data_IF_786119583016
#
_entry.id   IF_786119583016
#
_cell.length_a   1.000
_cell.length_b   1.000
_cell.length_c   1.000
_cell.angle_alpha   90.00
_cell.angle_beta   90.00
_cell.angle_gamma   90.00
#
_symmetry.space_group_name_H-M   'P 1'
#
loop_
_entity.id
_entity.type
_entity.pdbx_description
1 polymer ?
#
# COMPACT_ATOMS: atom_id res chain seq x y z
N UNK A 1 40.15 11.40 -21.44
CA UNK A 1 39.75 10.32 -20.47
C UNK A 1 38.24 10.54 -19.82
N UNK A 2 37.38 9.28 -21.06
CA UNK A 2 36.05 9.74 -20.50
C UNK A 2 35.71 8.74 -19.27
N UNK A 3 35.64 9.28 -18.06
CA UNK A 3 34.88 8.51 -17.08
C UNK A 3 33.61 7.94 -16.90
N UNK A 4 33.89 6.54 -17.26
CA UNK A 4 32.58 5.92 -17.49
C UNK A 4 32.46 5.59 -15.92
N UNK A 5 31.26 5.91 -15.60
CA UNK A 5 29.95 5.56 -14.62
C UNK A 5 29.75 4.18 -14.25
N UNK A 6 30.13 3.73 -13.02
CA UNK A 6 30.02 2.17 -12.89
C UNK A 6 28.83 1.53 -13.09
N UNK A 7 28.74 0.82 -13.91
CA UNK A 7 27.66 0.06 -14.33
C UNK A 7 27.04 -0.30 -12.40
N UNK A 8 26.04 0.18 -12.30
CA UNK A 8 25.89 -0.38 -11.22
C UNK A 8 24.63 -1.67 -11.59
N UNK A 9 25.13 -3.28 -11.18
CA UNK A 9 24.99 -4.51 -11.18
C UNK A 9 23.34 -4.39 -11.10
N UNK A 10 22.91 -4.62 -12.32
CA UNK A 10 21.13 -4.57 -11.81
C UNK A 10 20.84 -5.56 -10.57
N UNK A 11 20.16 -5.21 -9.97
CA UNK A 11 19.58 -6.82 -8.52
C UNK A 11 18.99 -7.57 -9.13
N UNK A 12 19.97 -8.68 -9.39
CA UNK A 12 18.66 -10.33 -9.77
C UNK A 12 17.94 -10.71 -8.90
N UNK A 13 16.12 -10.41 -8.93
CA UNK A 13 15.29 -10.51 -8.13
C UNK A 13 14.93 -12.27 -7.69
N UNK A 14 15.35 -12.64 -8.80
CA UNK A 14 15.04 -14.19 -8.96
C UNK A 14 16.17 -14.91 -7.67
N UNK A 15 17.12 -14.33 -7.38
CA UNK A 15 18.42 -14.86 -6.42
C UNK A 15 17.47 -14.58 -5.12
N UNK A 16 17.00 -13.74 -4.99
CA UNK A 16 16.85 -13.29 -3.51
C UNK A 16 15.52 -13.97 -2.47
N UNK A 17 16.17 -13.70 -1.42
CA UNK A 17 15.42 -15.10 -0.72
C UNK A 17 14.62 -14.71 0.20
N UNK A 18 13.20 -14.45 0.71
CA UNK A 18 12.77 -13.82 1.85
C UNK A 18 12.81 -14.71 2.81
N UNK A 19 12.71 -14.17 4.14
CA UNK A 19 12.91 -14.88 5.44
C UNK A 19 11.47 -14.66 6.06
N UNK A 20 11.04 -15.78 6.48
CA UNK A 20 9.72 -15.64 7.28
C UNK A 20 9.99 -14.94 8.57
N UNK A 21 9.16 -13.91 8.78
CA UNK A 21 9.69 -12.84 10.09
C UNK A 21 8.15 -13.38 11.17
N UNK A 22 7.02 -13.47 10.36
CA UNK A 22 5.88 -13.55 11.65
C UNK A 22 5.03 -14.48 10.79
N UNK A 23 3.54 -15.22 11.40
CA UNK A 23 3.00 -16.02 11.06
C UNK A 23 2.02 -16.88 11.86
N UNK A 24 1.15 -17.56 11.63
CA UNK A 24 -0.22 -18.16 12.46
C UNK A 24 -1.44 -16.99 12.47
N UNK A 25 -1.91 -16.40 11.26
CA UNK A 25 -2.62 -15.70 11.05
C UNK A 25 -3.85 -15.53 9.98
N UNK A 26 -4.78 -15.29 10.23
CA UNK A 26 -5.54 -15.28 9.23
C UNK A 26 -5.70 -15.26 7.70
N UNK A 27 -5.18 -14.12 8.03
CA UNK A 27 -4.98 -13.18 6.18
C UNK A 27 -4.04 -11.97 6.76
N UNK A 28 -2.67 -11.52 6.41
CA UNK A 28 -2.03 -10.68 6.87
C UNK A 28 -2.44 -9.31 5.60
N UNK A 29 -2.27 -8.49 5.88
CA UNK A 29 -2.31 -7.22 5.04
C UNK A 29 -1.74 -5.94 5.52
N UNK A 30 -1.79 -4.68 4.33
CA UNK A 30 -1.63 -3.46 4.83
C UNK A 30 -0.08 -3.08 5.85
N UNK A 31 1.17 -3.73 5.26
CA UNK A 31 2.40 -3.68 5.95
C UNK A 31 2.95 -2.02 5.55
N UNK A 32 2.96 -0.89 6.93
CA UNK A 32 3.96 0.04 7.48
C UNK A 32 4.65 -0.11 8.23
N UNK A 33 5.97 0.58 7.42
CA UNK A 33 6.87 0.67 8.49
C UNK A 33 7.13 1.92 9.16
N UNK A 34 7.25 2.16 10.79
CA UNK A 34 7.07 2.97 11.52
C UNK A 34 8.30 3.77 11.52
N UNK A 35 8.85 5.31 11.65
CA UNK A 35 10.12 5.58 12.13
C UNK A 35 10.56 5.00 13.12
N UNK A 36 10.00 4.97 14.11
CA UNK A 36 10.13 4.33 15.55
C UNK A 36 10.55 2.81 15.17
N UNK A 37 10.75 2.26 14.25
CA UNK A 37 11.59 1.01 14.31
C UNK A 37 10.85 -0.35 14.37
N UNK A 38 10.06 -0.60 13.70
CA UNK A 38 8.33 -1.27 14.19
C UNK A 38 7.87 -1.50 12.67
N UNK A 39 7.32 -2.69 11.98
CA UNK A 39 6.42 -2.50 11.24
C UNK A 39 4.96 -2.74 11.59
N UNK A 40 3.79 -1.81 11.26
CA UNK A 40 2.52 -2.41 11.44
C UNK A 40 1.76 -3.31 10.56
N UNK A 41 0.82 -4.08 10.28
CA UNK A 41 -0.23 -5.00 9.52
C UNK A 41 -0.97 -5.26 10.33
N UNK A 42 -1.68 -5.45 9.05
CA UNK A 42 -3.16 -6.28 9.42
C UNK A 42 -3.48 -7.73 9.45
N UNK A 43 -4.14 -8.14 10.41
CA UNK A 43 -4.86 -9.68 10.28
C UNK A 43 -6.50 -9.83 10.55
N UNK A 44 -6.17 -9.18 9.07
CA UNK A 44 -7.94 -8.78 8.46
C UNK A 44 -9.27 -10.09 9.68
N UNK A 45 -9.16 -10.90 8.64
CA UNK A 45 -10.26 -12.04 9.64
C UNK A 45 -9.91 -12.19 11.25
N UNK A 46 -8.79 -12.04 11.51
CA UNK A 46 -8.15 -11.88 12.85
C UNK A 46 -9.15 -10.33 13.79
N UNK A 47 -9.16 -9.68 12.46
CA UNK A 47 -9.63 -7.89 13.41
C UNK A 47 -8.65 -7.56 13.79
N UNK A 48 -7.64 -7.73 13.74
CA UNK A 48 -6.66 -7.13 14.41
C UNK A 48 -5.26 -6.26 13.52
N UNK A 49 -4.81 -5.31 14.17
CA UNK A 49 -3.36 -4.22 13.77
C UNK A 49 -2.46 -5.29 14.67
N UNK A 50 -1.51 -5.76 14.29
CA UNK A 50 0.06 -6.29 14.72
C UNK A 50 1.26 -5.11 14.67
N UNK A 51 2.20 -5.76 15.70
CA UNK A 51 3.56 -4.77 15.71
C UNK A 51 4.78 -5.60 15.54
N UNK A 52 5.05 -5.58 14.38
CA UNK A 52 6.02 -6.19 14.49
C UNK A 52 7.81 -5.71 14.91
N UNK A 53 8.79 -6.04 15.77
CA UNK A 53 9.96 -5.51 15.91
C UNK A 53 10.86 -6.07 15.26
N UNK A 54 11.76 -5.72 14.92
CA UNK A 54 13.03 -6.50 14.59
C UNK A 54 13.72 -7.56 15.62
N UNK A 55 13.70 -8.83 15.73
CA UNK A 55 14.27 -9.48 16.86
C UNK A 55 13.24 -10.32 17.71
N UNK A 56 12.14 -9.45 18.04
CA UNK A 56 10.99 -9.81 18.91
C UNK A 56 9.75 -10.31 18.44
N UNK A 57 9.08 -11.12 19.14
CA UNK A 57 7.76 -11.33 18.90
C UNK A 57 6.85 -10.46 18.35
N UNK A 58 5.86 -10.47 17.03
CA UNK A 58 4.63 -9.35 16.93
C UNK A 58 3.76 -9.26 18.36
N UNK A 59 3.39 -8.37 18.33
CA UNK A 59 2.40 -7.76 19.63
C UNK A 59 1.06 -7.42 19.11
N UNK A 60 0.01 -7.29 19.73
CA UNK A 60 -1.10 -6.40 19.47
C UNK A 60 -1.06 -4.94 19.42
N UNK A 61 -1.00 -4.35 18.25
CA UNK A 61 -1.01 -2.87 18.40
C UNK A 61 -2.20 -2.46 18.83
N UNK A 62 -3.32 -3.12 17.97
CA UNK A 62 -4.60 -2.44 18.36
C UNK A 62 -5.76 -3.88 17.90
N UNK A 63 -6.36 -3.79 19.00
CA UNK A 63 -7.66 -5.24 18.98
C UNK A 63 -8.52 -4.49 18.22
N UNK A 64 -9.71 -5.60 17.85
CA UNK A 64 -11.08 -4.43 17.35
C UNK A 64 -10.94 -3.90 15.89
N UNK A 65 -10.06 -4.40 15.19
CA UNK A 65 -9.60 -3.12 14.28
C UNK A 65 -10.65 -2.91 13.26
N UNK A 66 -12.06 -3.27 13.38
CA UNK A 66 -13.00 -3.03 12.41
C UNK A 66 -12.55 -3.03 11.06
N UNK A 67 -12.18 -4.31 10.80
CA UNK A 67 -11.33 -5.06 9.54
C UNK A 67 -10.54 -3.99 8.99
N UNK A 68 -9.25 -3.89 9.40
CA UNK A 68 -8.42 -2.81 9.21
C UNK A 68 -7.67 -3.44 8.05
N UNK A 69 -7.34 -2.94 6.60
CA UNK A 69 -6.64 -3.10 5.77
C UNK A 69 -5.34 -2.80 5.52
N UNK A 70 -5.26 -1.77 4.40
CA UNK A 70 -4.44 -1.18 4.29
C UNK A 70 -4.01 -0.07 5.25
N UNK A 71 -2.52 1.10 5.83
CA UNK A 71 -1.79 1.26 6.77
C UNK A 71 -0.76 2.03 5.94
N UNK A 72 -0.46 3.45 6.64
CA UNK A 72 0.35 4.49 6.06
C UNK A 72 0.43 5.36 7.18
N UNK A 73 1.48 5.49 7.54
CA UNK A 73 2.30 6.41 8.53
C UNK A 73 2.19 7.89 7.69
N UNK A 74 2.14 8.84 8.70
CA UNK A 74 2.41 10.47 8.17
C UNK A 74 3.63 10.49 8.98
N UNK A 75 4.60 12.14 8.10
CA UNK A 75 5.62 13.16 9.00
C UNK A 75 5.56 13.00 10.35
N UNK A 76 4.72 13.35 10.91
CA UNK A 76 4.05 12.71 12.49
C UNK A 76 4.05 11.71 13.25
N UNK A 77 4.18 10.75 12.46
CA UNK A 77 4.07 9.24 12.89
C UNK A 77 3.01 8.86 13.32
N UNK A 78 1.75 9.51 12.66
CA UNK A 78 0.85 8.78 13.07
C UNK A 78 0.30 7.52 12.16
N UNK A 79 -0.44 6.96 12.60
CA UNK A 79 -1.49 6.10 11.53
C UNK A 79 -2.35 5.87 10.80
N UNK A 80 -2.31 5.96 9.94
CA UNK A 80 -3.65 6.17 8.49
C UNK A 80 -3.96 4.84 8.65
N UNK A 81 -5.13 4.57 8.37
CA UNK A 81 -5.80 2.88 8.68
C UNK A 81 -7.18 2.91 7.09
N UNK A 82 -6.83 1.78 6.65
CA UNK A 82 -8.69 1.62 5.86
C UNK A 82 -9.07 0.40 6.88
N UNK A 83 -9.85 1.47 7.45
CA UNK A 83 -11.34 -0.43 8.36
C UNK A 83 -12.33 -0.34 7.16
N UNK A 84 -12.19 -1.55 6.07
CA UNK A 84 -13.48 -2.37 5.59
C UNK A 84 -14.41 -2.48 5.86
N UNK A 85 -14.94 -3.22 7.57
CA UNK A 85 -15.61 -3.28 7.99
C UNK A 85 -16.58 -2.43 8.42
N UNK A 86 -16.25 -1.32 8.64
CA UNK A 86 -16.72 0.19 9.01
C UNK A 86 -16.72 0.92 7.82
N UNK A 87 -16.15 0.96 6.97
CA UNK A 87 -16.59 1.60 5.55
C UNK A 87 -15.81 3.24 5.78
N UNK A 88 -14.96 2.80 6.72
CA UNK A 88 -14.04 4.61 6.97
C UNK A 88 -12.70 4.64 7.11
N UNK A 89 -12.26 5.66 6.93
CA UNK A 89 -10.18 5.98 7.13
C UNK A 89 -10.12 6.65 8.71
N UNK A 90 -9.91 5.99 9.08
CA UNK A 90 -9.13 6.61 10.61
C UNK A 90 -7.55 6.96 10.42
N UNK A 91 -7.24 8.08 11.77
CA UNK A 91 -6.36 8.12 11.94
C UNK A 91 -6.14 7.96 13.43
N UNK A 92 -4.61 7.44 13.80
CA UNK A 92 -4.67 6.61 14.92
C UNK A 92 -3.44 7.69 15.61
N UNK A 93 -3.05 8.27 16.48
CA UNK A 93 -2.43 9.31 17.16
C UNK A 93 -1.47 8.25 17.81
N UNK A 94 -0.15 9.08 18.33
CA UNK A 94 1.14 8.22 19.14
C UNK A 94 0.59 8.28 20.48
N UNK A 95 -1.03 8.54 20.71
CA UNK A 95 -1.31 8.18 21.69
C UNK A 95 -2.52 7.15 22.24
N UNK A 96 -2.49 6.47 21.13
CA UNK A 96 -3.30 5.56 20.64
C UNK A 96 -5.18 6.22 20.34
N UNK A 97 -5.34 7.29 20.71
CA UNK A 97 -6.47 8.19 20.05
C UNK A 97 -6.51 7.69 18.49
N UNK A 98 -7.96 7.26 18.33
CA UNK A 98 -8.60 7.01 16.96
C UNK A 98 -9.20 8.06 16.26
N UNK A 99 -9.54 9.06 15.79
CA UNK A 99 -10.35 9.40 14.66
C UNK A 99 -10.79 9.42 13.65
N UNK A 100 -11.71 9.16 13.42
CA UNK A 100 -12.39 8.96 11.69
C UNK A 100 -12.19 10.42 10.81
N UNK A 101 -11.56 10.06 10.10
CA UNK A 101 -11.47 10.87 8.92
C UNK A 101 -12.50 11.03 7.95
N UNK A 102 -12.95 10.54 7.38
CA UNK A 102 -14.06 9.92 6.39
C UNK A 102 -14.45 8.52 6.43
N UNK A 103 -16.02 8.95 5.93
CA UNK A 103 -16.82 7.29 5.99
C UNK A 103 -17.98 7.90 4.76
N UNK A 104 -18.02 8.51 4.75
CA UNK A 104 -18.94 9.18 3.29
C UNK A 104 -18.64 9.79 2.13
N UNK A 105 -19.05 9.55 1.22
CA UNK A 105 -18.92 10.51 -0.32
C UNK A 105 -20.11 10.87 -0.36
N UNK A 106 -20.21 12.59 -0.04
CA UNK A 106 -22.30 12.80 -0.95
C UNK A 106 -22.83 12.18 -0.47
N UNK A 107 -22.91 12.21 1.24
CA UNK A 107 -24.10 11.30 2.13
C UNK A 107 -23.95 10.29 1.81
N UNK A 108 -23.62 9.32 1.28
CA UNK A 108 -23.48 8.15 0.52
C UNK A 108 -22.22 7.44 1.63
N UNK A 109 -22.31 6.12 2.41
CA UNK A 109 -21.21 5.14 2.68
C UNK A 109 -20.26 4.51 1.75
N UNK A 110 -18.84 4.98 2.03
CA UNK A 110 -17.79 4.39 1.35
C UNK A 110 -18.41 2.72 1.27
N UNK A 111 -17.97 2.39 0.19
CA UNK A 111 -17.88 0.71 0.12
C UNK A 111 -16.97 -0.57 0.49
N UNK A 112 -15.30 -0.41 0.92
CA UNK A 112 -15.21 -0.76 1.96
C UNK A 112 -13.51 -0.61 1.71
N UNK A 113 -12.81 0.11 2.13
CA UNK A 113 -11.51 1.66 1.46
C UNK A 113 -10.88 -0.39 2.14
N UNK A 114 -9.91 -0.03 0.99
CA UNK A 114 -8.74 -0.82 1.06
C UNK A 114 -7.20 -0.89 1.21
N UNK A 115 -6.64 0.00 0.41
CA UNK A 115 -5.55 0.52 0.70
C UNK A 115 -5.22 2.08 0.89
N UNK A 116 -4.38 2.87 0.94
CA UNK A 116 -3.95 3.74 1.48
C UNK A 116 -2.63 4.29 1.46
N UNK A 117 -1.95 5.71 0.70
CA UNK A 117 -0.95 6.52 1.13
C UNK A 117 -1.03 7.92 1.62
N UNK A 118 -0.19 7.86 2.38
CA UNK A 118 -0.10 10.04 2.71
C UNK A 118 0.89 10.33 2.11
N UNK A 119 1.03 11.49 1.14
CA UNK A 119 1.62 12.67 0.98
C UNK A 119 2.40 12.95 1.68
N UNK A 120 3.65 13.39 1.57
CA UNK A 120 4.33 14.58 2.22
C UNK A 120 4.32 15.38 3.14
N UNK A 121 3.39 16.54 2.17
CA UNK A 121 2.11 17.43 2.26
C UNK A 121 0.91 17.11 3.06
N UNK A 122 0.87 15.60 3.54
CA UNK A 122 -0.20 15.37 4.72
C UNK A 122 -1.48 15.34 3.60
N UNK A 123 -1.74 15.34 2.61
CA UNK A 123 -3.00 14.54 1.93
C UNK A 123 -3.08 12.90 1.28
N UNK A 124 -4.03 12.91 1.67
CA UNK A 124 -4.42 11.52 1.57
C UNK A 124 -5.31 10.87 0.52
N UNK A 125 -4.52 9.76 -0.32
CA UNK A 125 -4.82 8.80 -0.73
C UNK A 125 -5.76 7.41 -0.47
N UNK A 126 -6.52 7.05 -1.05
CA UNK A 126 -6.96 5.67 -0.54
C UNK A 126 -8.07 4.87 -2.02
N UNK A 127 -8.02 3.89 -2.02
CA UNK A 127 -8.96 2.62 -2.49
C UNK A 127 -10.07 1.84 -2.00
N UNK A 128 -11.17 2.58 -2.56
CA UNK A 128 -12.66 2.53 -2.09
C UNK A 128 -13.26 1.37 -3.52
N UNK A 129 -12.63 -0.17 -2.80
CA UNK A 129 -13.78 -0.93 -3.70
C UNK A 129 -14.53 -1.63 -2.70
N UNK A 130 -15.30 -2.85 -3.34
CA UNK A 130 -15.73 -3.71 -2.36
C UNK A 130 -15.15 -4.93 -3.45
N UNK A 131 -15.42 -5.94 -2.10
CA UNK A 131 -14.62 -7.62 -1.34
C UNK A 131 -15.82 -8.17 -1.13
N UNK A 132 -15.89 -9.45 -1.54
CA UNK A 132 -16.27 -10.11 -0.25
C UNK A 132 -17.86 -9.95 -0.80
N UNK A 133 -18.46 -9.88 0.78
CA UNK A 133 -19.73 -9.66 1.12
C UNK A 133 -20.53 -8.38 0.51
N UNK A 134 -19.18 -7.17 1.08
CA UNK A 134 -19.14 -6.07 1.14
C UNK A 134 -20.04 -5.17 -0.28
N UNK A 135 -19.83 -6.17 -1.35
CA UNK A 135 -20.38 -5.80 -2.96
C UNK A 135 -21.82 -5.48 -2.60
N UNK A 136 -22.64 -6.62 -1.96
CA UNK A 136 -23.87 -6.28 -2.22
C UNK A 136 -25.17 -5.28 -1.68
N UNK A 137 -23.73 -4.58 -0.22
CA UNK A 137 -24.68 -3.75 0.33
C UNK A 137 -23.70 -2.57 -0.05
N UNK A 138 -23.34 -2.10 -0.70
CA UNK A 138 -22.45 -0.59 -1.42
C UNK A 138 -23.69 0.06 -2.14
N UNK A 139 -24.19 1.67 -1.17
CA UNK A 139 -24.47 2.81 -1.77
C UNK A 139 -23.90 3.65 -2.89
N UNK A 140 -22.46 3.36 -3.12
CA UNK A 140 -22.24 3.68 -4.32
C UNK A 140 -22.03 3.00 -5.55
N UNK A 141 -22.62 3.57 -6.82
CA UNK A 141 -22.45 2.57 -8.49
C UNK A 141 -20.91 2.31 -9.24
N UNK A 142 -20.16 2.50 -8.14
CA UNK A 142 -18.60 2.61 -8.65
C UNK A 142 -17.56 2.01 -7.28
N UNK A 143 -16.48 1.53 -8.18
CA UNK A 143 -15.56 1.82 -7.03
C UNK A 143 -14.46 3.16 -7.42
N UNK A 144 -13.83 4.04 -5.78
CA UNK A 144 -13.57 4.80 -6.32
C UNK A 144 -11.79 4.99 -5.98
N UNK A 145 -11.10 5.31 -6.96
CA UNK A 145 -10.12 6.32 -5.89
C UNK A 145 -10.29 7.48 -4.95
N UNK A 146 -9.90 8.20 -4.08
CA UNK A 146 -10.66 9.14 -3.70
C UNK A 146 -9.13 10.18 -2.10
N UNK A 147 -9.12 11.13 -2.71
CA UNK A 147 -8.53 12.12 -2.20
C UNK A 147 -9.31 12.68 -0.74
N UNK A 148 -8.60 13.07 -0.14
CA UNK A 148 -8.82 13.98 1.06
C UNK A 148 -8.01 15.12 1.80
N UNK A 149 -8.38 16.06 1.48
CA UNK A 149 -7.80 17.14 1.61
C UNK A 149 -7.20 17.50 2.65
N UNK A 150 -6.07 18.39 3.36
CA UNK A 150 -5.67 19.15 4.40
C UNK A 150 -6.73 19.35 5.05
N UNK A 151 -7.67 20.25 4.80
CA UNK A 151 -9.14 20.33 5.45
C UNK A 151 -10.32 19.35 5.68
N UNK A 152 -9.87 18.23 5.66
CA UNK A 152 -10.86 17.01 5.48
C UNK A 152 -12.06 17.00 4.31
N UNK A 153 -12.00 17.60 3.36
CA UNK A 153 -12.75 17.53 2.10
C UNK A 153 -12.44 16.53 1.62
N UNK A 154 -13.47 15.63 0.89
CA UNK A 154 -13.26 14.17 0.32
C UNK A 154 -13.80 14.20 -1.11
N UNK A 155 -12.42 13.97 -2.02
CA UNK A 155 -12.81 14.36 -3.53
C UNK A 155 -12.70 12.65 -4.33
N UNK A 156 -13.49 12.63 -5.31
CA UNK A 156 -13.19 11.15 -6.25
C UNK A 156 -11.64 11.54 -7.19
N UNK A 157 -10.82 10.88 -7.30
CA UNK A 157 -9.53 11.18 -8.04
C UNK A 157 -10.15 10.24 -9.15
N UNK A 158 -10.63 8.92 -8.73
CA UNK A 158 -11.16 8.24 -10.38
C UNK A 158 -12.73 7.17 -9.70
N UNK A 159 -13.64 7.51 -10.85
CA UNK A 159 -14.66 6.17 -10.80
C UNK A 159 -14.29 5.09 -11.36
N UNK A 160 -14.02 3.62 -10.94
CA UNK A 160 -14.43 2.38 -12.11
C UNK A 160 -15.82 1.81 -11.60
N UNK A 161 -15.70 0.63 -13.17
CA UNK A 161 -16.79 -0.24 -12.35
C UNK A 161 -15.68 -1.22 -11.68
N UNK A 162 -14.33 -1.42 -12.12
CA UNK A 162 -13.49 -2.67 -11.51
C UNK A 162 -13.67 -2.13 -10.11
N UNK A 163 -12.24 -2.45 -9.77
CA UNK A 163 -11.60 -2.68 -8.38
C UNK A 163 -9.97 -2.40 -7.99
N UNK A 164 -10.36 -0.67 -7.96
CA UNK A 164 -8.84 -0.29 -7.55
C UNK A 164 -8.60 -1.30 -6.38
N UNK A 165 -7.32 -1.42 -5.65
CA UNK A 165 -6.59 -2.30 -4.68
C UNK A 165 -5.17 -1.29 -4.26
N UNK A 166 -4.17 -1.65 -4.47
CA UNK A 166 -3.07 -1.08 -3.72
C UNK A 166 -2.96 0.29 -4.49
N UNK A 167 -2.08 1.17 -3.57
CA UNK A 167 -2.05 2.68 -3.72
C UNK A 167 -0.85 3.12 -3.13
N UNK A 168 0.04 3.87 -4.25
CA UNK A 168 1.29 4.14 -3.99
C UNK A 168 1.84 5.62 -4.35
N UNK A 169 2.60 6.47 -3.82
CA UNK A 169 3.42 7.13 -4.63
C UNK A 169 4.32 7.46 -5.24
N UNK A 170 4.85 8.36 -6.39
CA UNK A 170 6.14 8.30 -6.81
C UNK A 170 7.29 9.04 -5.60
N UNK A 171 8.67 9.04 -5.82
CA UNK A 171 9.44 9.48 -5.03
C UNK A 171 9.13 10.92 -4.26
N UNK A 172 9.14 11.71 -5.69
CA UNK A 172 8.61 12.98 -5.86
C UNK A 172 6.69 13.57 -5.27
N UNK A 173 5.92 12.62 -5.24
CA UNK A 173 5.22 12.60 -4.69
C UNK A 173 4.39 13.21 -5.86
N UNK A 174 4.63 13.14 -7.10
CA UNK A 174 3.22 13.81 -7.93
C UNK A 174 2.98 12.83 -8.78
N UNK A 175 2.97 11.64 -9.12
CA UNK A 175 2.31 10.72 -9.57
C UNK A 175 1.92 9.62 -8.30
N UNK A 176 0.16 9.55 -8.70
CA UNK A 176 -0.13 8.20 -8.19
C UNK A 176 -0.51 6.87 -8.97
N UNK A 177 0.00 5.55 -8.15
CA UNK A 177 0.59 4.37 -8.67
C UNK A 177 -1.04 3.86 -7.91
N UNK A 178 -2.02 3.20 -8.67
CA UNK A 178 -2.87 2.07 -8.58
C UNK A 178 -3.39 1.13 -9.19
N UNK A 179 -3.07 -0.55 -8.44
CA UNK A 179 -3.25 -1.60 -8.69
C UNK A 179 -4.93 -1.71 -9.13
N UNK A 180 -4.84 -2.03 -10.30
CA UNK A 180 -6.79 -2.42 -10.16
C UNK A 180 -6.75 -4.26 -10.76
N UNK A 181 -7.13 -4.76 -9.85
CA UNK A 181 -7.05 -6.53 -9.12
C UNK A 181 -7.87 -6.78 -10.81
N UNK A 182 -9.21 -6.50 -11.61
CA UNK A 182 -9.74 -7.25 -12.49
C UNK A 182 -9.28 -7.06 -13.93
N UNK A 183 -8.82 -5.76 -14.05
CA UNK A 183 -8.15 -5.08 -15.12
C UNK A 183 -6.51 -5.94 -15.47
N UNK A 184 -5.99 -6.05 -14.04
CA UNK A 184 -4.77 -6.50 -13.97
C UNK A 184 -3.23 -5.54 -14.42
N UNK A 185 -3.70 -4.43 -13.93
CA UNK A 185 -2.78 -3.07 -14.45
C UNK A 185 -2.69 -2.58 -13.49
N UNK A 186 -1.09 -1.65 -13.47
CA UNK A 186 -1.14 -0.19 -12.71
C UNK A 186 -1.63 1.22 -13.56
N UNK A 187 -2.72 1.82 -12.95
CA UNK A 187 -2.77 2.85 -13.55
C UNK A 187 -2.19 3.88 -12.94
N UNK A 188 -1.51 5.39 -13.39
CA UNK A 188 -0.37 6.03 -13.14
C UNK A 188 -1.74 7.50 -13.06
N UNK A 189 -1.49 8.39 -11.79
CA UNK A 189 -2.49 9.47 -11.92
C UNK A 189 -1.22 10.82 -12.06
N UNK A 190 -1.25 11.56 -13.00
CA UNK A 190 -0.19 13.13 -12.28
C UNK A 190 -1.28 13.98 -11.60
N UNK A 191 -0.28 14.34 -10.58
CA UNK A 191 -1.45 14.85 -9.81
C UNK A 191 -0.31 16.21 -9.19
N UNK A 192 -1.95 16.92 -9.05
CA UNK A 192 -1.60 18.61 -8.82
C UNK A 192 -1.05 18.87 -7.38
N UNK A 193 -1.11 20.43 -7.42
CA UNK A 193 -0.46 20.76 -5.83
C UNK A 193 -1.96 21.01 -4.60
N UNK A 194 -3.51 20.58 -5.57
CA UNK A 194 -4.21 20.53 -4.78
C UNK A 194 -4.63 19.09 -4.00
N UNK A 195 -4.10 18.30 -4.79
CA UNK A 195 -4.06 17.01 -4.78
C UNK A 195 -5.36 16.38 -5.66
N UNK A 196 -5.58 17.19 -6.90
CA UNK A 196 -6.47 16.35 -7.63
C UNK A 196 -5.29 15.70 -8.66
N UNK A 197 -6.30 15.00 -9.85
CA UNK A 197 -5.39 14.33 -10.73
C UNK A 197 -5.99 14.22 -12.11
N UNK A 198 -5.32 15.31 -13.11
CA UNK A 198 -6.18 15.66 -13.96
C UNK A 198 -5.86 14.71 -15.35
N UNK A 199 -4.84 14.11 -15.21
CA UNK A 199 -4.33 12.99 -16.13
C UNK A 199 -4.71 11.45 -15.61
N UNK A 200 -4.80 10.74 -16.42
CA UNK A 200 -4.82 9.34 -16.05
C UNK A 200 -4.18 8.83 -17.25
N UNK A 201 -3.17 7.46 -16.97
CA UNK A 201 -2.96 6.38 -17.93
C UNK A 201 -2.37 5.16 -17.39
N UNK A 202 -2.81 4.34 -18.04
CA UNK A 202 -2.09 2.55 -17.56
C UNK A 202 -0.88 2.64 -18.08
N UNK A 203 -0.12 2.59 -16.90
CA UNK A 203 1.14 2.40 -17.08
C UNK A 203 1.78 0.92 -17.08
N UNK A 204 0.92 0.16 -16.56
CA UNK A 204 1.79 -1.83 -16.47
C UNK A 204 0.22 -2.00 -16.96
N UNK A 205 0.15 -3.28 -18.37
CA UNK A 205 -0.86 -3.98 -18.20
C UNK A 205 -0.44 -5.41 -18.56
N UNK A 206 -1.49 -6.36 -18.16
CA UNK A 206 -1.42 -7.81 -18.34
C UNK A 206 -0.17 -8.05 -17.11
N UNK A 207 -0.35 -7.69 -15.44
CA UNK A 207 0.48 -8.23 -15.28
C UNK A 207 -0.07 -9.79 -14.28
N UNK A 208 0.82 -10.34 -14.01
CA UNK A 208 1.30 -12.05 -13.82
C UNK A 208 0.21 -11.86 -12.58
N UNK A 209 -0.70 -12.40 -12.78
CA UNK A 209 -1.64 -12.66 -11.43
C UNK A 209 -2.68 -11.57 -11.55
N UNK A 210 -2.86 -11.77 -9.67
CA UNK A 210 -3.82 -10.69 -9.31
C UNK A 210 -3.38 -9.62 -8.81
N UNK A 211 -2.88 -8.29 -9.33
CA UNK A 211 -2.07 -7.54 -8.56
C UNK A 211 -2.81 -6.84 -7.59
N UNK A 212 -2.35 -6.62 -6.09
CA UNK A 212 -3.13 -5.75 -4.79
C UNK A 212 -2.62 -4.70 -4.52
N UNK A 213 -1.20 -5.06 -3.57
CA UNK A 213 -0.80 -3.94 -2.78
C UNK A 213 0.76 -3.71 -3.81
N UNK A 214 0.89 -2.61 -3.47
CA UNK A 214 2.24 -2.08 -4.24
C UNK A 214 2.84 -0.74 -3.55
N UNK A 215 4.56 -0.79 -3.49
CA UNK A 215 5.15 0.10 -2.56
C UNK A 215 6.36 0.33 -4.14
N UNK A 216 7.01 1.84 -4.09
CA UNK A 216 7.74 2.39 -4.67
C UNK A 216 9.42 2.32 -4.20
N UNK A 217 10.23 2.09 -4.82
CA UNK A 217 11.77 2.87 -4.63
C UNK A 217 11.94 4.21 -4.60
N UNK A 218 13.13 4.61 -4.48
CA UNK A 218 13.89 6.19 -4.51
C UNK A 218 14.24 6.11 -6.17
N UNK A 219 14.35 4.90 -6.55
CA UNK A 219 14.41 4.86 -8.17
C UNK A 219 12.73 5.26 -9.31
N UNK A 220 11.85 4.54 -8.29
CA UNK A 220 10.54 4.82 -9.07
C UNK A 220 10.48 3.41 -9.32
N UNK A 221 10.96 2.64 -9.21
CA UNK A 221 10.89 1.24 -9.41
C UNK A 221 9.15 0.79 -8.59
N UNK A 222 8.44 -0.07 -9.40
CA UNK A 222 7.29 -0.18 -8.51
C UNK A 222 7.59 -1.78 -8.15
N UNK A 223 6.97 -2.07 -7.04
CA UNK A 223 7.19 -3.25 -6.81
C UNK A 223 5.75 -3.85 -6.22
N UNK A 224 4.89 -4.82 -6.84
CA UNK A 224 3.56 -4.79 -6.87
C UNK A 224 3.51 -6.33 -6.34
N UNK A 225 2.64 -6.44 -5.23
CA UNK A 225 1.85 -7.93 -5.08
C UNK A 225 1.15 -8.66 -5.70
N UNK A 226 1.64 -9.47 -6.58
CA UNK A 226 0.95 -10.31 -7.22
C UNK A 226 0.72 -12.31 -7.26
N UNK A 227 1.22 -12.66 -7.97
CA UNK A 227 1.48 -14.03 -8.26
C UNK A 227 2.75 -14.71 -7.25
N UNK A 228 3.79 -13.44 -7.56
CA UNK A 228 5.17 -12.94 -6.70
C UNK A 228 5.37 -11.55 -6.53
N UNK A 229 6.07 -11.06 -5.42
CA UNK A 229 6.42 -9.13 -5.97
C UNK A 229 6.80 -8.99 -7.42
N UNK A 230 5.85 -8.87 -8.27
CA UNK A 230 6.54 -8.40 -9.58
C UNK A 230 7.58 -6.81 -9.39
N UNK A 231 8.69 -6.60 -10.13
CA UNK A 231 8.96 -5.34 -9.90
C UNK A 231 8.72 -4.69 -11.17
N UNK A 232 8.54 -3.99 -11.51
CA UNK A 232 8.73 -2.73 -12.81
C UNK A 232 9.80 -1.68 -12.74
N UNK A 233 9.69 -0.71 -13.93
CA UNK A 233 10.73 0.40 -13.65
C UNK A 233 9.64 1.50 -13.93
N UNK A 234 9.96 2.24 -13.49
CA UNK A 234 9.21 3.83 -13.48
C UNK A 234 7.99 3.71 -15.06
N UNK A 235 8.95 3.69 -15.86
CA UNK A 235 8.45 3.38 -17.47
C UNK A 235 7.50 2.65 -17.50
N UNK A 236 6.99 1.29 -16.34
CA UNK A 236 6.40 -0.16 -16.75
C UNK A 236 7.12 -1.53 -17.38
N UNK A 237 8.47 -1.09 -17.45
CA UNK A 237 9.18 -1.93 -18.06
C UNK A 237 9.31 -3.67 -17.10
N UNK A 238 8.74 -4.53 -17.16
CA UNK A 238 9.36 -5.29 -16.26
C UNK A 238 10.57 -5.78 -15.99
N UNK A 239 11.29 -5.49 -14.95
CA UNK A 239 12.71 -5.68 -14.05
C UNK A 239 12.91 -7.36 -13.82
N UNK A 240 12.03 -8.19 -13.56
CA UNK A 240 11.99 -9.19 -12.84
C UNK A 240 10.89 -9.43 -11.70
N UNK A 241 11.15 -10.99 -10.85
CA UNK A 241 9.96 -11.24 -9.57
C UNK A 241 10.86 -11.67 -8.76
N UNK A 242 10.39 -11.05 -7.12
CA UNK A 242 10.76 -11.47 -6.08
C UNK A 242 10.35 -13.11 -5.38
N UNK A 243 10.79 -14.18 -5.42
CA UNK A 243 9.84 -15.06 -4.95
C UNK A 243 9.06 -15.25 -3.84
N UNK A 244 7.71 -15.24 -3.90
CA UNK A 244 6.93 -15.33 -2.35
C UNK A 244 6.84 -17.12 -2.34
N UNK A 245 6.91 -17.58 -0.82
CA UNK A 245 6.48 -18.55 -0.55
C UNK A 245 4.82 -18.80 -0.77
N UNK A 246 4.29 -17.98 -0.23
CA UNK A 246 2.85 -17.76 -0.27
C UNK A 246 2.47 -16.40 -1.25
N UNK A 247 1.14 -16.65 -1.70
CA UNK A 247 0.70 -15.37 -2.27
C UNK A 247 0.87 -14.09 -1.54
N UNK A 248 1.35 -12.92 -2.49
CA UNK A 248 1.86 -12.19 -1.28
C UNK A 248 0.46 -10.74 -1.81
N UNK A 249 0.08 -10.20 -0.65
CA UNK A 249 -1.12 -9.46 -0.31
C UNK A 249 -0.60 -7.75 -0.43
N UNK A 250 0.50 -7.53 0.04
CA UNK A 250 0.94 -6.50 0.27
C UNK A 250 2.31 -6.46 0.29
N UNK A 251 3.49 -5.00 0.16
CA UNK A 251 4.27 -4.94 0.79
C UNK A 251 4.83 -3.67 1.25
N UNK A 252 5.72 -3.84 2.14
CA UNK A 252 6.82 -2.70 2.67
C UNK A 252 7.54 -2.24 2.58
N UNK A 253 8.79 -1.13 2.55
CA UNK A 253 9.87 -0.93 2.62
C UNK A 253 10.31 -0.64 4.23
N UNK A 254 11.37 -1.37 4.84
CA UNK A 254 11.50 -0.67 6.21
C UNK A 254 13.15 -1.05 6.49
N UNK A 255 12.81 -1.30 7.70
CA UNK A 255 14.28 -1.27 8.68
C UNK A 255 15.06 0.19 8.66
N UNK A 256 15.51 0.15 9.69
CA UNK A 256 15.89 1.99 9.66
C UNK A 256 16.97 2.67 8.27
N UNK A 257 17.39 1.70 7.74
CA UNK A 257 17.78 2.11 6.24
C UNK A 257 16.96 2.08 4.72
N UNK A 258 15.75 1.81 5.61
CA UNK A 258 14.79 1.26 4.14
C UNK A 258 14.71 0.53 2.59
N UNK A 259 16.07 -0.17 3.56
CA UNK A 259 16.31 -1.40 2.61
C UNK A 259 15.76 -2.88 2.72
N UNK A 260 15.06 -2.93 3.74
CA UNK A 260 14.20 -4.41 3.57
C UNK A 260 13.08 -4.00 2.89
N UNK A 261 12.32 -4.83 2.44
CA UNK A 261 11.07 -5.26 1.56
C UNK A 261 10.29 -6.17 2.72
N UNK A 262 9.45 -5.93 3.28
CA UNK A 262 8.48 -6.58 4.30
C UNK A 262 7.13 -7.03 3.57
N UNK A 263 6.79 -8.26 2.85
CA UNK A 263 5.49 -9.02 2.19
C UNK A 263 4.79 -9.37 3.30
N UNK A 264 3.86 -9.18 3.29
CA UNK A 264 2.27 -9.54 3.80
C UNK A 264 2.04 -10.39 2.39
N UNK A 265 1.67 -12.09 3.32
CA UNK A 265 1.35 -13.29 2.59
C UNK A 265 0.44 -13.99 3.09
N UNK A 266 -0.86 -14.06 2.62
CA UNK A 266 -1.34 -15.29 3.21
C UNK A 266 -1.36 -14.92 5.23
N UNK A 267 -1.02 -16.16 5.74
CA UNK A 267 -0.99 -16.10 7.28
C UNK A 267 0.22 -15.54 7.34
N UNK A 268 1.17 -15.10 6.89
CA UNK A 268 2.68 -14.85 7.56
C UNK A 268 3.27 -13.47 6.69
N UNK A 269 4.17 -12.69 7.45
CA UNK A 269 5.14 -12.26 6.74
C UNK A 269 6.28 -12.71 6.62
N UNK A 270 6.94 -11.86 5.49
CA UNK A 270 8.11 -12.35 5.18
C UNK A 270 8.92 -10.67 4.79
N UNK A 271 10.40 -10.72 4.95
CA UNK A 271 11.53 -10.09 4.46
C UNK A 271 12.52 -10.25 3.69
N UNK A 272 12.85 -9.42 2.76
CA UNK A 272 13.91 -9.89 2.10
C UNK A 272 14.61 -8.09 1.67
N UNK A 273 16.17 -8.63 1.89
CA UNK A 273 17.46 -7.48 1.42
C UNK A 273 17.17 -7.16 0.59
N UNK A 274 17.23 -5.59 -0.21
CA UNK A 274 17.52 -5.35 -1.34
C UNK A 274 18.87 -4.71 -1.66
N UNK A 275 19.04 -3.77 -2.52
CA UNK A 275 20.60 -2.91 -2.84
C UNK A 275 19.95 -1.90 -2.89
N UNK A 276 18.70 -1.58 -2.75
CA UNK A 276 17.88 -0.64 -3.34
C UNK A 276 16.63 0.48 -1.97
N UNK A 277 16.86 1.49 -2.24
CA UNK A 277 16.09 2.10 -0.63
C UNK A 277 14.77 2.28 -1.25
N UNK A 278 13.88 1.88 -0.34
CA UNK A 278 12.36 2.40 -0.75
C UNK A 278 12.12 3.94 -0.22
N UNK A 279 11.32 3.98 -1.68
CA UNK A 279 10.57 5.19 -1.04
C UNK A 279 9.35 5.45 0.20
N UNK A 280 9.44 6.31 0.96
CA UNK A 280 8.81 6.74 2.03
C UNK A 280 8.77 8.34 1.83
N UNK A 281 7.01 8.83 2.05
CA UNK A 281 6.55 10.10 2.54
C UNK A 281 6.77 10.68 3.14
N UNK A 282 6.93 9.97 4.33
CA UNK A 282 7.46 10.25 5.83
C UNK A 282 8.73 10.49 6.28
#
# INVERSE_FOLDING_TARGET
MILLAPVSSSEDFSELHPQKVATNYVFTEGPAWSRDGYLVFSDIPGNKLLKFTPGEQPAIFRDNSNGAIGNSFDMQGRLYTCESHSRRITRTDKKGKVEVLAERWQGKRLNAPNDIVVRRDGQIYFTDPAFGSQQDTRELDFCGVYHISHRGEIDVIAKSKTRPNGIALSPNGKILYVTNSDERNVRAYDLDRNGGAPNERVLISNIAGIPDGLKVDESGNLYIAANQVEVYSAEGQHLGSIRSYDTPSNCAFGDPDFQSLYVTARTSVYRVRLNVKGSVQY
#
